data_IF_974073534202
#
_entry.id   IF_974073534202
#
_cell.length_a   1.000
_cell.length_b   1.000
_cell.length_c   1.000
_cell.angle_alpha   90.00
_cell.angle_beta   90.00
_cell.angle_gamma   90.00
#
_symmetry.space_group_name_H-M   'P 1'
#
loop_
_entity.id
_entity.type
_entity.pdbx_description
1 polymer ?
#
# COMPACT_ATOMS: atom_id res chain seq x y z
N UNK A 1 -8.33 -35.03 15.68
CA UNK A 1 -8.62 -34.19 16.55
C UNK A 1 -6.83 -33.21 17.47
N UNK A 2 -6.06 -34.15 17.41
CA UNK A 2 -4.76 -33.66 17.93
C UNK A 2 -4.21 -32.65 16.95
N UNK A 3 -4.32 -32.27 15.40
CA UNK A 3 -3.88 -31.42 14.75
C UNK A 3 -4.45 -29.88 15.12
N UNK A 4 -5.85 -30.17 14.97
CA UNK A 4 -6.56 -29.02 15.18
C UNK A 4 -6.48 -28.40 17.11
N UNK A 5 -5.95 -29.18 17.70
CA UNK A 5 -5.80 -28.90 19.18
C UNK A 5 -4.20 -28.43 19.29
N UNK A 6 -3.59 -28.53 18.53
CA UNK A 6 -1.53 -27.88 18.30
C UNK A 6 -2.13 -26.79 17.31
N UNK A 7 -3.18 -26.87 16.60
CA UNK A 7 -3.56 -25.07 16.15
C UNK A 7 -4.03 -24.45 16.85
N UNK A 8 -4.94 -24.70 17.92
CA UNK A 8 -5.81 -23.72 18.70
C UNK A 8 -4.27 -23.67 19.90
N UNK A 9 -3.18 -24.17 19.67
CA UNK A 9 -1.92 -23.44 21.04
C UNK A 9 -1.14 -22.98 20.35
N UNK A 10 -0.58 -22.35 19.26
CA UNK A 10 -0.18 -21.18 18.26
C UNK A 10 0.01 -19.98 18.66
N UNK A 11 0.77 -19.47 19.73
CA UNK A 11 0.58 -18.01 19.73
C UNK A 11 0.15 -17.15 18.38
N UNK A 12 -0.52 -16.04 18.82
CA UNK A 12 -1.50 -15.37 17.63
C UNK A 12 -0.50 -14.34 17.58
N UNK A 13 0.10 -14.12 16.29
CA UNK A 13 0.53 -12.79 15.38
C UNK A 13 -0.26 -11.49 15.86
N UNK A 14 0.39 -10.59 15.16
CA UNK A 14 -0.21 -9.09 15.81
C UNK A 14 -1.32 -9.27 14.58
N UNK A 15 -1.21 -9.62 13.63
CA UNK A 15 -2.04 -9.83 12.44
C UNK A 15 -3.30 -10.22 13.02
N UNK A 16 -3.72 -11.53 13.50
CA UNK A 16 -4.28 -12.22 13.64
C UNK A 16 -5.69 -11.54 14.63
N UNK A 17 -4.25 -11.07 15.51
CA UNK A 17 -5.58 -10.53 16.44
C UNK A 17 -6.21 -9.04 16.09
N UNK A 18 -5.95 -8.25 15.39
CA UNK A 18 -6.32 -7.25 14.83
C UNK A 18 -7.50 -7.89 13.78
N UNK A 19 -7.28 -8.80 12.72
CA UNK A 19 -8.09 -9.20 12.38
C UNK A 19 -9.00 -9.76 12.48
N UNK A 20 -9.33 -10.62 14.21
CA UNK A 20 -10.44 -10.86 15.36
C UNK A 20 -11.19 -10.04 15.53
N UNK A 21 -10.27 -8.81 15.70
CA UNK A 21 -10.56 -7.55 16.80
C UNK A 21 -11.85 -6.64 15.40
N UNK A 22 -11.22 -6.57 14.48
CA UNK A 22 -11.87 -6.23 13.18
C UNK A 22 -13.19 -6.78 12.56
N UNK A 23 -12.99 -8.11 12.85
CA UNK A 23 -13.87 -8.65 12.71
C UNK A 23 -14.91 -9.57 13.37
N UNK A 24 -14.69 -9.03 14.73
CA UNK A 24 -15.91 -9.34 15.92
C UNK A 24 -16.18 -7.59 15.93
N UNK A 25 -15.72 -6.80 16.13
CA UNK A 25 -16.38 -5.13 16.78
C UNK A 25 -16.54 -4.41 15.41
N UNK A 26 -16.42 -4.68 13.91
CA UNK A 26 -16.26 -3.30 12.76
C UNK A 26 -16.66 -4.13 11.81
N UNK A 27 -17.83 -5.46 11.24
CA UNK A 27 -18.31 -5.86 10.64
C UNK A 27 -19.33 -5.16 10.22
N UNK A 28 -18.99 -4.94 8.21
CA UNK A 28 -20.01 -4.06 7.55
C UNK A 28 -21.19 -4.45 7.41
N UNK A 29 -21.82 -5.52 8.00
CA UNK A 29 -23.41 -5.89 8.27
C UNK A 29 -24.58 -4.82 8.19
N UNK A 30 -25.12 -4.36 7.61
CA UNK A 30 -26.32 -3.68 7.83
C UNK A 30 -26.53 -2.68 9.09
N UNK A 31 -25.63 -2.13 8.89
CA UNK A 31 -25.57 -0.95 9.89
C UNK A 31 -26.64 -0.35 10.87
N UNK A 32 -27.59 -0.03 9.58
CA UNK A 32 -28.79 0.58 10.16
C UNK A 32 -29.72 -0.35 10.70
N UNK A 33 -30.09 -1.49 10.43
CA UNK A 33 -30.69 -2.59 11.07
C UNK A 33 -30.31 -2.81 12.15
N UNK A 34 -29.08 -3.54 12.18
CA UNK A 34 -28.18 -3.65 13.29
C UNK A 34 -28.16 -2.82 14.52
N UNK A 35 -27.85 -1.52 14.34
CA UNK A 35 -28.07 -0.55 15.24
C UNK A 35 -29.33 0.04 16.18
N UNK A 36 -30.16 0.38 14.90
CA UNK A 36 -31.54 0.35 15.71
C UNK A 36 -32.03 -1.06 16.67
N UNK A 37 -31.78 -1.51 15.90
CA UNK A 37 -32.45 -2.89 16.96
C UNK A 37 -31.68 -3.48 18.51
N UNK A 38 -30.80 -2.25 18.59
CA UNK A 38 -30.19 -2.78 19.38
C UNK A 38 -29.18 -4.04 19.88
N UNK A 39 -29.34 -5.23 18.85
CA UNK A 39 -28.56 -6.31 18.73
C UNK A 39 -27.38 -6.56 18.80
N UNK A 40 -26.25 -5.78 19.38
CA UNK A 40 -24.99 -5.27 18.88
C UNK A 40 -24.22 -4.11 19.33
N UNK A 41 -24.81 -4.07 20.50
CA UNK A 41 -24.47 -2.72 21.93
C UNK A 41 -23.66 -3.85 22.26
N UNK A 42 -21.87 -3.23 22.42
CA UNK A 42 -21.30 -3.88 23.09
C UNK A 42 -20.95 -2.96 24.63
N UNK A 43 -21.07 -3.39 25.30
CA UNK A 43 -20.59 -3.33 26.74
C UNK A 43 -18.78 -3.53 26.71
N UNK A 44 -18.21 -3.10 28.02
CA UNK A 44 -16.84 -3.11 28.49
C UNK A 44 -16.37 -4.47 28.83
N UNK A 45 -17.70 -4.88 29.34
CA UNK A 45 -17.31 -6.52 29.85
C UNK A 45 -17.24 -7.56 28.56
N UNK A 46 -18.25 -7.28 28.09
CA UNK A 46 -18.05 -8.11 26.50
C UNK A 46 -16.85 -7.75 25.74
N UNK A 47 -16.29 -6.52 25.51
CA UNK A 47 -15.09 -6.39 25.07
C UNK A 47 -13.75 -6.81 25.73
N UNK A 48 -14.10 -6.89 26.97
CA UNK A 48 -12.70 -7.10 27.87
C UNK A 48 -12.48 -9.21 27.81
N UNK A 49 -13.78 -9.82 27.61
CA UNK A 49 -14.10 -11.29 27.72
C UNK A 49 -13.54 -11.42 26.50
N UNK A 50 -14.06 -11.13 25.08
CA UNK A 50 -13.05 -11.20 23.99
C UNK A 50 -11.82 -10.79 23.92
N UNK A 51 -10.95 -9.61 24.03
CA UNK A 51 -9.84 -9.37 23.95
C UNK A 51 -8.54 -10.27 24.93
N UNK A 52 -9.33 -10.34 26.16
CA UNK A 52 -8.19 -11.07 26.92
C UNK A 52 -7.85 -12.35 26.54
N UNK A 53 -8.04 -13.42 26.07
CA UNK A 53 -8.12 -14.75 25.89
C UNK A 53 -7.09 -14.41 24.37
N UNK A 54 -7.22 -13.41 23.55
CA UNK A 54 -6.57 -13.08 22.60
C UNK A 54 -5.12 -12.28 22.66
N UNK A 55 -4.85 -11.35 24.00
CA UNK A 55 -3.90 -11.04 23.97
C UNK A 55 -2.99 -11.98 24.92
N UNK A 56 -3.62 -12.70 25.59
CA UNK A 56 -3.02 -13.93 26.11
C UNK A 56 -2.17 -15.16 25.26
N UNK A 57 -3.14 -15.32 24.23
CA UNK A 57 -1.85 -15.53 23.28
C UNK A 57 -1.06 -15.23 22.33
N UNK A 58 -0.97 -13.85 22.67
CA UNK A 58 -0.09 -12.85 21.86
C UNK A 58 1.02 -13.49 21.36
N UNK A 59 1.87 -13.29 20.29
CA UNK A 59 3.20 -13.95 20.44
C UNK A 59 4.56 -12.39 21.10
N UNK A 60 5.73 -12.69 21.08
CA UNK A 60 6.44 -11.46 21.65
C UNK A 60 6.53 -9.86 21.10
N UNK A 61 6.17 -10.25 19.52
CA UNK A 61 6.61 -9.31 19.00
C UNK A 61 4.70 -8.56 18.74
N UNK A 62 3.98 -9.15 19.17
CA UNK A 62 2.47 -8.28 19.00
C UNK A 62 2.11 -8.24 20.35
N UNK A 63 2.76 -8.45 21.59
CA UNK A 63 2.97 -8.02 22.89
C UNK A 63 3.56 -6.99 22.86
N UNK A 64 4.43 -7.10 22.46
CA UNK A 64 5.62 -5.20 22.33
C UNK A 64 4.29 -3.98 21.70
N UNK A 65 3.72 -4.48 20.38
CA UNK A 65 3.12 -3.38 19.63
C UNK A 65 1.82 -3.27 20.37
N UNK A 66 1.31 -4.48 20.80
CA UNK A 66 0.30 -4.01 22.00
C UNK A 66 0.39 -3.58 23.48
N UNK A 67 1.33 -3.42 24.00
CA UNK A 67 2.40 -2.52 24.99
C UNK A 67 1.97 -1.18 24.38
N UNK A 68 2.46 -0.91 23.05
CA UNK A 68 2.54 0.60 22.43
C UNK A 68 1.12 1.28 22.33
N UNK A 69 0.02 0.27 21.96
CA UNK A 69 -1.09 0.72 21.77
C UNK A 69 -2.12 0.70 22.89
N UNK A 70 -2.03 -0.02 23.44
CA UNK A 70 -2.87 -0.55 24.65
C UNK A 70 -2.06 -0.27 25.64
N UNK A 71 -1.45 -1.06 25.99
CA UNK A 71 -0.79 -0.38 27.25
C UNK A 71 -0.15 0.81 27.79
N UNK A 72 -0.63 1.79 26.84
CA UNK A 72 -0.33 3.05 27.40
C UNK A 72 -1.54 3.47 27.96
N UNK A 73 -3.16 2.46 27.83
CA UNK A 73 -3.85 3.20 28.27
C UNK A 73 -4.52 3.06 29.82
N UNK A 74 -3.47 2.91 30.48
CA UNK A 74 -4.19 3.21 32.10
C UNK A 74 -4.52 4.68 32.29
N UNK A 75 -5.04 5.13 31.43
CA UNK A 75 -5.49 7.11 31.24
C UNK A 75 -6.68 6.36 31.31
N UNK A 76 -7.83 6.51 32.46
CA UNK A 76 -9.36 6.23 32.55
C UNK A 76 -10.24 7.53 31.89
N UNK A 77 -9.33 8.16 31.30
CA UNK A 77 -10.05 9.40 30.53
C UNK A 77 -10.06 8.78 28.54
N UNK A 78 -9.35 7.90 28.95
CA UNK A 78 -9.09 7.46 27.10
C UNK A 78 -10.17 6.24 26.92
N UNK A 79 -11.33 6.84 25.93
CA UNK A 79 -12.73 5.97 25.45
C UNK A 79 -12.07 4.18 25.13
N UNK A 80 -12.67 3.44 25.08
CA UNK A 80 -12.16 2.32 24.73
C UNK A 80 -12.33 1.73 23.29
N UNK A 81 -12.95 2.92 22.42
CA UNK A 81 -13.35 2.88 21.16
C UNK A 81 -11.78 3.40 20.63
N UNK A 82 -11.51 4.52 21.04
CA UNK A 82 -10.27 4.52 20.63
C UNK A 82 -9.16 4.09 21.04
N UNK A 83 -8.84 3.16 21.85
CA UNK A 83 -7.95 2.02 22.32
C UNK A 83 -8.63 0.60 21.17
N UNK A 84 -9.23 0.42 20.69
CA UNK A 84 -9.61 -0.29 19.91
C UNK A 84 -9.31 0.25 18.75
N UNK A 85 -9.95 1.09 17.94
CA UNK A 85 -9.06 2.27 16.59
C UNK A 85 -7.79 2.02 16.68
N UNK A 86 -6.93 2.22 17.83
CA UNK A 86 -5.72 2.71 17.72
C UNK A 86 -4.88 0.85 17.22
N UNK A 87 -5.62 0.04 17.96
CA UNK A 87 -5.14 -1.05 17.32
C UNK A 87 -5.56 -1.79 16.27
N UNK A 88 -6.76 -1.31 15.55
CA UNK A 88 -7.27 -1.82 14.56
C UNK A 88 -6.61 -0.91 12.97
N UNK A 89 -6.02 0.91 13.50
CA UNK A 89 -5.49 1.42 12.25
C UNK A 89 -3.78 1.24 12.26
N UNK A 90 -3.32 0.57 13.70
CA UNK A 90 -1.86 0.30 14.06
C UNK A 90 -1.09 0.69 12.41
N UNK A 91 -1.23 -0.56 12.04
CA UNK A 91 -0.10 -0.80 11.11
C UNK A 91 -0.40 0.34 9.78
N UNK A 92 -1.36 0.58 9.17
CA UNK A 92 -1.42 1.60 8.45
C UNK A 92 -1.28 2.83 9.02
N UNK A 93 -1.21 3.44 9.80
CA UNK A 93 -0.56 4.41 10.15
C UNK A 93 0.90 4.75 10.73
N UNK A 94 1.54 3.60 10.83
CA UNK A 94 2.92 3.37 10.79
C UNK A 94 2.93 3.74 9.31
N UNK A 95 2.47 2.95 8.51
CA UNK A 95 2.75 3.38 6.82
C UNK A 95 2.86 4.73 6.20
N UNK A 96 1.41 5.46 7.01
CA UNK A 96 1.00 6.81 6.90
C UNK A 96 1.34 7.97 7.47
N UNK A 97 2.20 7.70 8.35
CA UNK A 97 2.71 8.91 9.44
C UNK A 97 3.09 9.74 8.64
N UNK A 98 2.39 10.86 8.72
CA UNK A 98 2.70 12.12 8.52
C UNK A 98 1.42 12.61 7.35
N UNK A 99 0.65 11.57 6.59
CA UNK A 99 -0.56 12.29 5.71
C UNK A 99 -1.26 12.14 7.17
N UNK A 100 -2.66 12.50 6.15
CA UNK A 100 -4.20 12.40 6.96
C UNK A 100 -4.69 11.65 7.05
N UNK A 101 -5.55 11.65 8.44
CA UNK A 101 -6.97 10.27 8.41
C UNK A 101 -7.76 9.85 6.97
N UNK A 102 -7.97 8.76 7.23
CA UNK A 102 -8.38 8.92 5.94
C UNK A 102 -10.05 8.90 6.70
N UNK A 103 -11.11 8.90 5.74
CA UNK A 103 -12.35 8.71 5.86
C UNK A 103 -12.74 7.13 6.29
N UNK A 104 -12.70 6.61 5.85
CA UNK A 104 -11.91 5.04 6.65
C UNK A 104 -12.21 4.99 7.82
N UNK A 105 -11.03 5.42 8.44
CA UNK A 105 -10.73 5.38 9.84
C UNK A 105 -11.54 6.28 10.71
N UNK A 106 -12.29 7.52 10.17
CA UNK A 106 -13.01 8.10 10.58
C UNK A 106 -14.45 7.34 10.85
N UNK A 107 -14.80 6.72 9.80
CA UNK A 107 -16.33 6.13 10.22
C UNK A 107 -15.98 4.89 11.26
N UNK A 108 -14.84 4.21 11.57
CA UNK A 108 -14.67 3.01 11.80
C UNK A 108 -14.74 3.82 13.61
N UNK A 109 -14.08 4.60 14.01
CA UNK A 109 -13.88 5.63 15.06
C UNK A 109 -15.89 5.49 15.09
N UNK A 110 -16.33 6.64 14.96
CA UNK A 110 -17.73 6.61 15.22
C UNK A 110 -18.88 5.01 14.92
N UNK A 111 -18.31 4.30 14.41
CA UNK A 111 -18.81 2.94 14.48
C UNK A 111 -18.55 2.28 15.64
N UNK A 112 -17.68 2.59 16.38
CA UNK A 112 -17.19 1.83 17.25
C UNK A 112 -17.88 2.63 18.92
N UNK A 113 -17.51 4.01 18.77
CA UNK A 113 -18.43 4.81 19.53
C UNK A 113 -19.84 4.63 20.16
N UNK A 114 -20.42 4.41 18.56
CA UNK A 114 -22.03 4.14 18.40
C UNK A 114 -22.14 2.90 19.13
N UNK A 115 -21.41 1.92 18.45
CA UNK A 115 -21.82 0.28 19.43
C UNK A 115 -21.15 0.40 20.84
N UNK A 116 -20.31 1.03 21.19
CA UNK A 116 -19.74 1.20 23.06
C UNK A 116 -21.08 2.25 23.72
N UNK A 117 -22.00 2.92 22.84
CA UNK A 117 -22.56 3.80 23.61
C UNK A 117 -21.62 5.23 24.34
N UNK A 118 -20.55 5.30 23.89
CA UNK A 118 -19.90 6.34 24.25
C UNK A 118 -20.05 7.91 23.94
N UNK A 119 -20.38 8.74 25.23
CA UNK A 119 -21.09 10.00 24.34
C UNK A 119 -19.81 10.90 23.59
N UNK A 120 -20.38 10.98 22.16
CA UNK A 120 -19.69 11.76 21.04
C UNK A 120 -20.51 13.42 21.28
N UNK A 121 -18.95 14.30 21.26
CA UNK A 121 -19.88 15.81 21.55
C UNK A 121 -19.35 16.34 19.92
N UNK A 122 -19.75 17.46 19.66
CA UNK A 122 -19.63 18.30 18.39
C UNK A 122 -17.99 18.52 18.53
N UNK A 123 -17.18 19.32 19.39
CA UNK A 123 -16.62 19.26 20.22
C UNK A 123 -15.01 18.17 19.72
N UNK A 124 -15.13 17.23 19.72
CA UNK A 124 -14.57 16.00 19.67
C UNK A 124 -14.70 15.96 18.47
N UNK A 125 -15.84 15.67 17.16
CA UNK A 125 -16.01 15.39 16.03
C UNK A 125 -14.73 16.33 15.39
N UNK A 126 -14.96 17.64 15.60
CA UNK A 126 -13.89 18.61 15.21
C UNK A 126 -12.73 18.61 15.11
N UNK A 127 -12.41 17.94 16.55
CA UNK A 127 -10.91 17.37 16.90
C UNK A 127 -10.70 16.46 15.91
N UNK A 128 -10.94 15.53 15.53
CA UNK A 128 -10.95 14.48 14.57
C UNK A 128 -10.74 14.50 13.50
N UNK A 129 -11.51 16.15 13.04
CA UNK A 129 -11.67 16.44 11.56
C UNK A 129 -10.39 17.97 11.12
N UNK A 130 -9.63 17.78 12.33
CA UNK A 130 -8.34 18.46 11.88
C UNK A 130 -7.67 17.46 11.78
N UNK A 131 -7.78 16.11 12.00
CA UNK A 131 -6.44 15.38 11.25
C UNK A 131 -7.01 14.30 9.71
N UNK A 132 -8.13 15.31 9.50
CA UNK A 132 -8.58 14.65 7.84
C UNK A 132 -7.71 15.64 7.02
N UNK A 133 -8.01 15.38 5.87
CA UNK A 133 -7.50 16.39 4.98
C UNK A 133 -8.79 17.05 4.66
N UNK A 134 -8.28 18.55 3.66
CA UNK A 134 -9.45 19.48 3.27
C UNK A 134 -10.81 18.93 2.74
N UNK A 135 -11.39 18.39 1.79
CA UNK A 135 -12.28 17.59 1.58
C UNK A 135 -13.04 16.86 2.03
N UNK A 136 -12.47 16.29 3.45
CA UNK A 136 -12.82 15.37 4.05
C UNK A 136 -13.41 16.35 5.57
N UNK A 137 -12.64 17.19 6.17
CA UNK A 137 -13.01 18.12 6.92
C UNK A 137 -14.57 18.99 7.00
N UNK A 138 -14.22 19.44 5.19
CA UNK A 138 -15.02 20.46 5.17
C UNK A 138 -16.66 19.66 4.85
N UNK A 139 -16.63 18.22 4.55
CA UNK A 139 -17.62 17.91 4.33
C UNK A 139 -18.34 17.38 6.20
N UNK A 140 -17.08 17.28 6.86
CA UNK A 140 -17.78 17.10 8.27
C UNK A 140 -17.73 17.92 8.79
N UNK A 141 -17.58 19.09 8.69
CA UNK A 141 -18.11 20.75 9.39
C UNK A 141 -19.57 21.29 8.31
N UNK A 142 -19.86 21.16 7.12
CA UNK A 142 -20.78 20.75 6.72
C UNK A 142 -22.20 20.21 7.18
N UNK A 143 -21.72 18.69 7.61
CA UNK A 143 -22.32 17.44 8.25
C UNK A 143 -22.88 17.92 9.48
N UNK A 144 -21.78 18.65 10.39
CA UNK A 144 -22.34 19.21 11.55
C UNK A 144 -23.19 20.36 11.34
N UNK A 145 -23.00 21.49 10.61
CA UNK A 145 -23.61 22.89 10.85
C UNK A 145 -24.99 22.76 9.82
N UNK A 146 -25.52 21.77 9.31
CA UNK A 146 -26.99 21.40 8.89
C UNK A 146 -27.47 20.66 10.05
N UNK A 147 -26.79 20.20 11.33
CA UNK A 147 -28.09 19.62 12.00
C UNK A 147 -26.91 20.27 13.13
N UNK A 148 -28.37 21.02 14.04
CA UNK A 148 -28.37 22.38 14.84
C UNK A 148 -27.61 22.19 16.18
N UNK A 149 -27.09 23.15 16.57
CA UNK A 149 -25.70 23.13 17.75
C UNK A 149 -26.07 22.54 18.62
N UNK A 150 -26.60 21.06 18.67
CA UNK A 150 -26.47 20.37 20.47
C UNK A 150 -25.00 20.27 20.33
N UNK A 151 -24.58 20.38 21.82
CA UNK A 151 -23.21 19.46 22.22
C UNK A 151 -23.23 18.11 21.79
N UNK A 152 -23.90 17.60 22.04
CA UNK A 152 -23.84 15.68 21.97
C UNK A 152 -24.39 15.78 20.05
N UNK A 153 -23.71 14.77 19.40
CA UNK A 153 -24.07 14.34 18.17
C UNK A 153 -24.37 12.35 18.48
N UNK A 154 -25.23 12.99 17.11
CA UNK A 154 -26.12 11.30 17.27
C UNK A 154 -24.75 10.70 16.21
N UNK A 155 -23.94 9.70 17.08
CA UNK A 155 -23.18 9.21 16.78
C UNK A 155 -23.54 7.85 15.55
N UNK A 156 -25.00 7.22 15.65
CA UNK A 156 -25.28 6.31 14.75
C UNK A 156 -25.69 7.63 12.91
N UNK A 157 -26.54 8.36 13.29
CA UNK A 157 -26.32 9.53 12.45
C UNK A 157 -25.50 9.95 11.49
N UNK A 158 -24.43 10.19 12.17
CA UNK A 158 -22.98 10.50 11.41
C UNK A 158 -22.40 9.02 10.79
N UNK A 159 -22.45 8.21 11.78
CA UNK A 159 -21.64 6.80 11.27
C UNK A 159 -22.86 6.76 9.79
N UNK A 160 -24.13 6.13 9.51
CA UNK A 160 -24.72 6.39 8.39
C UNK A 160 -24.27 7.20 7.04
N UNK A 161 -24.25 8.39 7.52
CA UNK A 161 -23.55 9.46 6.37
C UNK A 161 -22.24 9.31 6.27
N UNK A 162 -21.57 8.84 7.15
CA UNK A 162 -20.11 8.33 6.73
C UNK A 162 -20.15 7.10 5.55
N UNK A 163 -20.72 5.86 6.00
CA UNK A 163 -20.81 4.96 5.44
C UNK A 163 -20.96 5.66 3.64
N UNK A 164 -22.06 6.03 3.54
CA UNK A 164 -22.95 7.04 2.37
C UNK A 164 -21.83 7.50 1.07
N UNK A 165 -20.73 8.52 2.50
CA UNK A 165 -20.24 9.48 1.98
C UNK A 165 -18.89 8.56 1.28
N UNK A 166 -18.05 7.52 2.01
CA UNK A 166 -17.74 6.36 1.86
C UNK A 166 -17.80 5.68 0.71
N UNK A 167 -19.25 5.05 0.62
CA UNK A 167 -19.58 4.55 -0.56
C UNK A 167 -19.72 4.85 -2.03
N UNK A 168 -20.07 6.35 -1.96
CA UNK A 168 -20.11 7.72 -3.14
C UNK A 168 -18.75 7.45 -3.52
N UNK A 169 -18.30 7.93 -2.81
CA UNK A 169 -16.82 8.30 -3.25
C UNK A 169 -15.63 7.03 -3.81
N UNK A 170 -16.21 5.81 -3.16
CA UNK A 170 -15.54 4.44 -3.23
C UNK A 170 -16.04 3.53 -3.85
N UNK A 171 -17.15 3.40 -3.86
CA UNK A 171 -18.25 2.25 -4.50
C UNK A 171 -18.40 1.48 -2.95
N UNK A 172 -19.79 0.66 -3.05
CA UNK A 172 -20.18 -0.04 -1.86
C UNK A 172 -19.85 -1.33 -1.86
N UNK A 173 -18.88 -1.83 -2.84
CA UNK A 173 -18.62 -3.57 -2.62
C UNK A 173 -17.38 -3.53 -4.01
N UNK A 174 -16.69 -2.41 -3.35
CA UNK A 174 -15.28 -2.50 -4.18
C UNK A 174 -14.42 -2.65 -3.43
N UNK A 175 -12.95 -3.11 -3.60
CA UNK A 175 -11.27 -2.92 -2.84
C UNK A 175 -11.48 -1.81 -2.11
N UNK A 176 -11.66 -0.64 -3.10
CA UNK A 176 -11.42 0.71 -2.80
C UNK A 176 -12.64 1.21 -1.92
N UNK A 177 -13.46 0.51 -1.35
CA UNK A 177 -14.80 1.07 -0.49
C UNK A 177 -14.74 0.19 0.97
N UNK A 178 -15.98 -0.51 1.20
CA UNK A 178 -15.47 -1.24 2.41
C UNK A 178 -14.64 -2.29 2.73
N UNK A 179 -14.12 -2.98 1.73
CA UNK A 179 -12.86 -3.69 1.95
C UNK A 179 -11.46 -2.98 2.16
N UNK A 180 -11.35 -1.91 1.91
CA UNK A 180 -10.11 -1.33 1.71
C UNK A 180 -9.08 -1.78 3.49
N UNK A 181 -9.85 -1.05 4.41
CA UNK A 181 -8.50 -1.58 5.77
C UNK A 181 -8.08 -3.00 5.48
N UNK A 182 -9.19 -3.84 5.16
CA UNK A 182 -8.91 -5.12 5.49
C UNK A 182 -7.89 -5.73 4.20
N UNK A 183 -8.16 -5.46 2.77
CA UNK A 183 -7.41 -5.59 1.63
C UNK A 183 -5.78 -4.94 2.19
N UNK A 184 -5.72 -3.78 2.75
CA UNK A 184 -4.15 -3.15 2.37
C UNK A 184 -3.79 -3.83 3.58
N UNK A 185 -4.41 -4.36 4.74
CA UNK A 185 -3.41 -5.37 6.16
C UNK A 185 -2.70 -6.29 5.33
N UNK A 186 -4.17 -7.12 4.44
CA UNK A 186 -3.54 -8.36 3.60
C UNK A 186 -2.07 -7.90 2.51
N UNK A 187 -2.52 -6.74 1.80
CA UNK A 187 -1.29 -6.67 1.71
C UNK A 187 -0.10 -6.47 1.88
N UNK A 188 0.09 -6.11 3.22
CA UNK A 188 1.23 -5.51 4.03
C UNK A 188 1.66 -7.05 4.47
N UNK A 189 0.32 -7.73 5.07
CA UNK A 189 1.11 -9.50 5.33
C UNK A 189 1.66 -9.80 3.86
N UNK A 190 1.24 -9.79 2.83
CA UNK A 190 2.03 -10.47 1.47
C UNK A 190 3.64 -9.98 1.76
N UNK A 191 3.52 -8.52 1.38
CA UNK A 191 4.82 -8.43 1.79
C UNK A 191 5.79 -8.65 2.91
N UNK A 192 5.07 -8.60 3.86
CA UNK A 192 6.02 -8.93 5.31
C UNK A 192 6.63 -10.91 5.20
N UNK A 193 5.66 -11.61 4.47
CA UNK A 193 6.00 -12.60 4.07
C UNK A 193 7.03 -12.43 3.24
N UNK A 194 6.91 -12.01 2.02
CA UNK A 194 7.84 -12.06 0.71
C UNK A 194 9.35 -11.72 1.23
N UNK A 195 9.65 -10.43 2.30
CA UNK A 195 10.48 -10.22 2.47
C UNK A 195 11.77 -11.41 3.49
N UNK A 196 10.95 -12.66 3.81
CA UNK A 196 11.75 -13.88 4.40
C UNK A 196 12.08 -14.35 3.23
N UNK A 197 11.94 -14.34 2.04
CA UNK A 197 12.55 -15.03 0.90
C UNK A 197 13.85 -14.43 0.96
N UNK A 198 14.63 -15.74 0.13
CA UNK A 198 16.08 -15.00 -0.67
C UNK A 198 15.96 -13.97 -1.19
N UNK A 199 16.29 -12.65 -1.04
CA UNK A 199 16.52 -11.63 -1.87
C UNK A 199 17.50 -12.26 -2.60
N UNK A 200 16.76 -11.94 -4.12
CA UNK A 200 17.90 -12.05 -5.09
C UNK A 200 19.60 -11.75 -5.06
N UNK A 201 20.12 -12.62 -4.59
CA UNK A 201 21.08 -11.99 -4.11
C UNK A 201 22.01 -11.64 -5.35
N UNK A 202 22.68 -9.95 -5.54
CA UNK A 202 23.79 -9.80 -5.97
C UNK A 202 25.27 -10.17 -5.96
N UNK A 203 25.14 -11.92 -5.70
CA UNK A 203 25.86 -12.71 -5.79
C UNK A 203 26.49 -12.95 -7.37
N UNK A 204 25.44 -12.13 -8.49
CA UNK A 204 26.33 -12.42 -9.71
C UNK A 204 26.67 -10.59 -9.83
N UNK A 205 27.69 -10.15 -10.30
CA UNK A 205 28.27 -8.89 -9.73
C UNK A 205 27.89 -7.93 -10.74
N UNK A 206 28.05 -6.71 -10.82
CA UNK A 206 27.72 -5.58 -11.31
C UNK A 206 27.15 -5.22 -12.36
N UNK A 207 27.63 -6.52 -13.96
CA UNK A 207 27.13 -6.71 -15.01
C UNK A 207 25.58 -7.06 -15.03
N UNK A 208 25.69 -7.93 -14.32
CA UNK A 208 24.10 -8.79 -14.34
C UNK A 208 22.87 -7.69 -13.58
N UNK A 209 23.54 -6.95 -12.59
CA UNK A 209 22.67 -5.74 -12.15
C UNK A 209 22.42 -4.97 -13.01
N UNK A 210 23.57 -4.74 -14.15
CA UNK A 210 23.26 -3.40 -14.96
C UNK A 210 22.15 -3.98 -16.07
N UNK A 211 22.28 -5.65 -16.63
CA UNK A 211 21.40 -6.00 -17.65
C UNK A 211 19.98 -6.19 -17.36
N UNK A 212 19.52 -6.61 -16.00
CA UNK A 212 18.51 -6.78 -15.58
C UNK A 212 17.98 -5.50 -15.17
N UNK A 213 18.22 -4.32 -14.86
CA UNK A 213 18.03 -2.80 -15.31
C UNK A 213 17.65 -2.45 -16.66
N UNK A 214 18.35 -2.87 -17.47
CA UNK A 214 17.93 -2.27 -18.99
C UNK A 214 16.66 -3.07 -19.44
N UNK A 215 16.47 -4.63 -18.72
CA UNK A 215 15.55 -5.46 -18.91
C UNK A 215 14.30 -4.79 -18.34
N UNK A 216 13.95 -4.44 -17.58
CA UNK A 216 13.29 -4.03 -16.63
C UNK A 216 12.72 -2.89 -17.31
N UNK A 217 13.63 -1.93 -17.54
CA UNK A 217 13.46 -0.33 -18.86
C UNK A 217 12.89 -1.01 -19.80
N UNK A 218 13.57 -2.26 -20.64
CA UNK A 218 12.66 -2.64 -22.03
C UNK A 218 10.94 -3.19 -21.53
N UNK A 219 11.19 -4.42 -20.88
CA UNK A 219 9.97 -4.44 -20.03
C UNK A 219 8.70 -3.23 -19.80
N UNK A 220 9.37 -2.56 -19.17
CA UNK A 220 7.88 -1.35 -18.98
C UNK A 220 7.89 -0.53 -20.71
N UNK A 221 8.61 -0.28 -21.51
CA UNK A 221 8.26 0.53 -22.48
C UNK A 221 7.14 -0.66 -23.34
N UNK A 222 7.59 -1.51 -23.60
CA UNK A 222 7.31 -3.20 -23.85
C UNK A 222 5.92 -2.80 -23.83
N UNK A 223 5.19 -2.50 -22.09
CA UNK A 223 3.63 -2.61 -21.76
C UNK A 223 3.51 -1.68 -22.10
N UNK A 224 4.15 -0.28 -21.81
CA UNK A 224 3.18 1.17 -22.54
C UNK A 224 3.05 1.27 -24.04
N UNK A 225 3.96 0.66 -24.86
CA UNK A 225 3.67 0.56 -26.58
C UNK A 225 3.52 -0.27 -26.96
N UNK A 226 3.47 -1.42 -26.56
CA UNK A 226 3.30 -3.00 -27.71
C UNK A 226 2.05 -2.72 -28.81
N UNK A 227 0.94 -1.86 -28.26
CA UNK A 227 0.04 -1.93 -28.74
C UNK A 227 -1.56 -2.55 -28.72
N UNK A 228 -0.85 -3.53 -27.10
CA UNK A 228 -2.07 -4.27 -26.75
C UNK A 228 -2.06 -3.21 -25.20
N UNK A 229 -3.36 -3.01 -24.67
CA UNK A 229 -3.42 -2.14 -23.44
C UNK A 229 -3.36 -3.37 -21.92
N UNK A 230 -2.34 -3.23 -22.03
CA UNK A 230 -1.62 -4.26 -21.07
C UNK A 230 -1.54 -3.25 -19.34
N UNK A 231 -2.03 -3.48 -18.90
CA UNK A 231 -1.94 -3.20 -17.25
C UNK A 231 -0.61 -2.55 -16.38
N UNK A 232 -0.51 -1.66 -16.28
CA UNK A 232 1.01 -2.17 -15.24
C UNK A 232 1.37 -2.85 -13.95
N UNK A 233 -0.01 -3.28 -13.18
CA UNK A 233 -0.25 -4.41 -12.30
C UNK A 233 0.58 -5.29 -13.30
N UNK A 234 0.85 -5.96 -14.43
CA UNK A 234 1.13 -7.01 -15.20
C UNK A 234 2.59 -6.96 -15.16
N UNK A 235 2.98 -5.31 -15.58
CA UNK A 235 4.42 -5.13 -15.73
C UNK A 235 5.55 -5.57 -14.21
N UNK A 236 4.39 -4.69 -12.77
CA UNK A 236 5.05 -4.92 -11.77
C UNK A 236 4.89 -6.35 -11.18
N UNK A 237 3.87 -6.60 -11.64
CA UNK A 237 4.28 -8.57 -11.25
C UNK A 237 5.07 -9.25 -12.37
N UNK A 238 5.36 -8.97 -13.53
CA UNK A 238 6.44 -9.60 -13.92
C UNK A 238 7.76 -9.46 -13.63
N UNK A 239 7.81 -8.11 -13.25
CA UNK A 239 9.32 -7.80 -12.65
C UNK A 239 9.64 -8.76 -11.30
N UNK A 240 8.52 -8.69 -10.20
CA UNK A 240 8.60 -9.29 -9.08
C UNK A 240 9.10 -11.07 -9.58
N UNK A 241 8.05 -11.47 -10.46
CA UNK A 241 8.63 -12.71 -10.57
C UNK A 241 9.71 -13.11 -10.92
N UNK A 242 10.18 -12.18 -12.49
CA UNK A 242 11.30 -12.40 -12.36
C UNK A 242 12.62 -12.54 -11.66
N UNK A 243 12.60 -11.53 -10.54
CA UNK A 243 13.20 -11.19 -9.44
C UNK A 243 13.07 -12.56 -8.77
N UNK A 244 12.58 -13.10 -8.07
CA UNK A 244 11.92 -14.46 -7.49
C UNK A 244 12.46 -15.99 -7.99
N UNK A 245 12.36 -15.41 -9.59
CA UNK A 245 13.05 -16.67 -10.50
C UNK A 245 14.51 -16.44 -10.24
N UNK A 246 14.79 -15.08 -10.86
CA UNK A 246 16.43 -15.27 -10.42
C UNK A 246 17.22 -15.30 -8.98
N UNK A 247 16.14 -15.44 -8.27
CA UNK A 247 16.97 -15.58 -7.09
C UNK A 247 17.00 -17.42 -6.35
N UNK A 248 16.29 -17.98 -7.52
CA UNK A 248 16.14 -19.69 -7.17
C UNK A 248 17.08 -20.34 -8.93
N UNK A 249 17.44 -19.40 -9.45
CA UNK A 249 17.95 -20.13 -10.82
C UNK A 249 19.39 -19.34 -11.36
N UNK A 250 20.22 -19.90 -11.56
CA UNK A 250 21.31 -19.18 -12.25
C UNK A 250 20.96 -19.05 -14.01
N UNK A 251 20.75 -17.79 -14.42
CA UNK A 251 19.92 -17.90 -15.68
C UNK A 251 21.56 -17.12 -16.47
N UNK A 252 22.16 -17.25 -17.53
CA UNK A 252 23.15 -16.21 -18.46
C UNK A 252 22.28 -15.00 -18.57
N UNK A 253 23.32 -14.11 -18.68
CA UNK A 253 22.84 -12.76 -19.43
C UNK A 253 22.07 -12.26 -20.42
N UNK A 254 22.34 -13.50 -21.45
CA UNK A 254 21.70 -13.13 -23.07
C UNK A 254 20.24 -13.95 -22.86
N UNK A 255 19.93 -14.93 -21.81
CA UNK A 255 18.16 -15.21 -21.74
C UNK A 255 17.53 -14.24 -20.72
N UNK A 256 18.01 -13.30 -20.59
CA UNK A 256 17.52 -12.66 -19.33
C UNK A 256 16.33 -11.90 -20.51
N UNK A 257 16.35 -11.39 -21.20
CA UNK A 257 15.33 -10.68 -22.20
C UNK A 257 14.20 -11.89 -22.69
N UNK A 258 14.45 -13.15 -22.66
CA UNK A 258 13.66 -14.00 -22.71
C UNK A 258 12.82 -14.89 -21.55
N UNK A 259 13.33 -14.69 -20.43
CA UNK A 259 12.63 -14.39 -19.13
C UNK A 259 11.75 -13.61 -18.67
N UNK A 260 12.21 -11.97 -19.47
CA UNK A 260 11.63 -11.15 -18.37
C UNK A 260 10.04 -10.65 -19.51
N UNK A 261 10.21 -12.00 -21.01
CA UNK A 261 9.16 -11.44 -21.45
C UNK A 261 8.26 -12.78 -21.44
N UNK A 262 8.62 -13.67 -20.50
CA UNK A 262 8.01 -14.79 -20.75
C UNK A 262 7.41 -14.21 -18.81
N UNK A 263 8.38 -14.01 -17.66
CA UNK A 263 7.36 -13.35 -17.02
C UNK A 263 6.28 -12.40 -17.18
N UNK A 264 6.70 -11.34 -17.89
CA UNK A 264 5.69 -10.74 -18.76
C UNK A 264 4.17 -10.95 -19.05
N UNK A 265 4.07 -12.33 -20.13
CA UNK A 265 3.34 -12.97 -20.73
C UNK A 265 2.62 -13.64 -19.13
N UNK A 266 3.28 -14.48 -18.45
CA UNK A 266 2.95 -14.97 -17.04
C UNK A 266 2.15 -14.47 -16.63
N UNK A 267 2.12 -12.91 -16.06
CA UNK A 267 1.86 -11.57 -15.01
C UNK A 267 0.41 -11.50 -16.29
N UNK A 268 0.71 -11.19 -17.53
CA UNK A 268 -0.67 -10.77 -18.06
C UNK A 268 -2.38 -11.72 -17.78
N UNK A 269 -1.25 -13.24 -17.68
CA UNK A 269 -2.45 -14.55 -17.15
C UNK A 269 -2.81 -14.03 -15.98
N UNK A 270 -2.22 -13.62 -14.83
CA UNK A 270 -2.62 -13.79 -13.65
C UNK A 270 -3.34 -12.64 -13.17
N UNK A 271 -2.98 -11.34 -13.77
CA UNK A 271 -3.00 -10.00 -13.52
C UNK A 271 -4.89 -9.91 -13.25
N UNK A 272 -5.55 -11.14 -14.19
CA UNK A 272 -7.08 -11.13 -14.40
C UNK A 272 -7.81 -9.99 -15.02
N UNK A 273 -6.52 -9.00 -16.09
CA UNK A 273 -6.98 -7.84 -16.87
C UNK A 273 -7.02 -8.78 -18.29
N UNK A 274 -8.06 -7.81 -19.26
CA UNK A 274 -7.75 -8.11 -20.65
C UNK A 274 -7.73 -6.97 -21.46
N UNK A 275 -6.58 -7.47 -22.54
CA UNK A 275 -6.23 -8.56 -22.90
C UNK A 275 -5.31 -9.42 -22.30
N UNK A 276 -4.70 -10.53 -22.20
CA UNK A 276 -3.41 -11.34 -22.18
C UNK A 276 -2.77 -11.17 -22.89
N UNK A 277 -1.44 -11.44 -22.72
CA UNK A 277 -0.53 -11.57 -23.89
C UNK A 277 -0.44 -12.47 -24.65
N UNK A 278 -0.23 -12.81 -25.85
CA UNK A 278 -0.40 -13.96 -27.08
C UNK A 278 1.46 -14.36 -27.35
N UNK A 279 1.76 -15.93 -26.71
CA UNK A 279 3.07 -15.37 -27.27
C UNK A 279 3.58 -15.78 -28.55
N UNK A 280 2.86 -15.90 -29.62
CA UNK A 280 3.37 -15.62 -30.91
C UNK A 280 3.23 -14.18 -31.07
N UNK A 281 2.53 -13.33 -30.68
CA UNK A 281 2.66 -12.09 -30.63
C UNK A 281 3.76 -11.24 -29.79
N UNK A 282 4.43 -11.95 -28.83
CA UNK A 282 5.66 -11.69 -28.35
C UNK A 282 6.95 -12.07 -29.15
N UNK A 283 6.90 -13.20 -29.72
CA UNK A 283 7.62 -13.53 -30.56
C UNK A 283 7.99 -13.22 -31.90
N UNK A 284 6.77 -12.34 -32.46
CA UNK A 284 7.34 -11.63 -33.40
C UNK A 284 8.05 -10.01 -32.99
N UNK A 285 7.68 -9.40 -31.93
CA UNK A 285 7.57 -7.86 -32.09
C UNK A 285 8.79 -8.20 -31.12
N UNK A 286 9.24 -9.21 -30.82
CA UNK A 286 10.43 -9.57 -29.43
C UNK A 286 12.10 -9.86 -30.59
N UNK A 287 11.37 -10.93 -31.47
CA UNK A 287 12.51 -11.52 -31.92
C UNK A 287 12.75 -12.41 -31.76
N UNK A 288 11.87 -13.55 -30.60
CA UNK A 288 11.98 -14.50 -29.92
C UNK A 288 11.54 -15.46 -30.28
N UNK A 289 12.14 -16.51 -30.64
CA UNK A 289 11.46 -18.14 -30.63
C UNK A 289 10.46 -18.67 -29.74
N UNK A 290 9.25 -18.68 -30.22
CA UNK A 290 7.96 -18.82 -29.84
C UNK A 290 7.98 -19.98 -28.47
N UNK A 291 8.77 -20.86 -28.95
CA UNK A 291 8.92 -22.35 -28.32
C UNK A 291 9.29 -22.12 -27.49
N UNK A 292 10.94 -21.25 -27.34
CA UNK A 292 11.60 -20.62 -26.01
C UNK A 292 10.88 -19.74 -25.15
N UNK A 293 10.18 -18.93 -25.35
CA UNK A 293 9.59 -17.96 -24.69
C UNK A 293 8.34 -19.02 -23.93
N UNK A 294 7.50 -20.05 -24.35
CA UNK A 294 6.52 -20.76 -23.75
C UNK A 294 7.50 -21.72 -22.85
N UNK A 295 8.44 -22.50 -23.34
CA UNK A 295 9.70 -23.56 -22.42
C UNK A 295 10.25 -22.26 -20.99
N UNK A 296 10.20 -21.22 -21.15
CA UNK A 296 11.22 -20.06 -20.03
C UNK A 296 9.71 -20.29 -19.31
N UNK A 297 8.42 -19.30 -19.81
CA UNK A 297 7.24 -18.90 -19.11
C UNK A 297 7.11 -20.91 -18.04
N UNK A 298 7.06 -22.20 -18.55
CA UNK A 298 6.77 -23.12 -17.73
C UNK A 298 7.89 -23.45 -17.00
N UNK A 299 8.97 -23.16 -17.06
CA UNK A 299 10.50 -23.01 -16.14
C UNK A 299 10.15 -21.81 -15.30
N UNK A 300 9.39 -20.99 -15.28
CA UNK A 300 9.23 -19.41 -14.46
C UNK A 300 8.45 -20.18 -13.29
N UNK A 301 7.25 -20.39 -13.63
CA UNK A 301 5.94 -21.01 -13.05
C UNK A 301 6.31 -22.17 -11.80
N UNK A 302 7.16 -23.31 -12.60
CA UNK A 302 7.62 -24.48 -11.76
C UNK A 302 8.77 -23.69 -10.45
N UNK A 303 9.42 -23.01 -11.06
CA UNK A 303 10.65 -22.89 -10.68
C UNK A 303 10.02 -22.11 -9.14
N UNK A 304 8.75 -21.12 -9.01
CA UNK A 304 8.23 -20.37 -8.47
C UNK A 304 6.83 -21.14 -7.84
N UNK A 305 6.88 -22.87 -8.03
CA UNK A 305 5.62 -23.51 -7.76
C UNK A 305 4.26 -22.76 -7.82
N UNK A 306 4.28 -22.27 -8.86
CA UNK A 306 2.63 -21.91 -8.91
C UNK A 306 2.26 -20.36 -8.03
N UNK A 307 3.53 -20.15 -7.16
CA UNK A 307 3.53 -19.27 -6.01
C UNK A 307 3.47 -17.22 -6.98
N UNK A 308 2.53 -16.88 -8.18
CA UNK A 308 2.06 -16.14 -8.61
C UNK A 308 1.70 -14.88 -7.85
N UNK A 309 0.74 -15.14 -6.43
CA UNK A 309 0.30 -14.12 -5.65
C UNK A 309 0.61 -13.29 -5.46
N UNK A 310 1.77 -12.32 -5.63
CA UNK A 310 2.55 -11.19 -5.20
C UNK A 310 2.05 -10.00 -4.94
N UNK A 311 2.10 -9.27 -3.27
CA UNK A 311 2.26 -8.07 -3.49
C UNK A 311 2.89 -6.83 -3.83
N UNK A 312 2.51 -6.09 -5.55
CA UNK A 312 3.65 -5.43 -5.90
C UNK A 312 3.44 -3.74 -5.45
N UNK A 313 4.80 -3.54 -5.42
CA UNK A 313 4.89 -2.03 -5.98
C UNK A 313 3.58 -0.88 -6.19
N UNK A 314 3.08 -1.57 -7.06
CA UNK A 314 2.11 -1.19 -7.79
C UNK A 314 0.48 -0.89 -7.20
N UNK A 315 0.49 -1.80 -6.28
CA UNK A 315 -0.91 -2.51 -5.59
C UNK A 315 -0.81 -1.73 -4.23
N UNK A 316 0.44 -1.43 -3.99
CA UNK A 316 0.57 -0.55 -2.68
C UNK A 316 0.12 1.02 -2.86
N UNK A 317 0.86 1.45 -4.06
CA UNK A 317 0.86 2.61 -4.44
C UNK A 317 -0.57 3.63 -4.99
N UNK A 318 -1.69 2.21 -5.80
CA UNK A 318 -3.11 2.44 -5.82
C UNK A 318 -3.90 2.63 -4.40
N UNK A 319 -3.52 1.58 -3.59
CA UNK A 319 -3.91 1.57 -2.29
C UNK A 319 -4.06 2.93 -1.51
N UNK A 320 -2.77 3.14 -1.41
CA UNK A 320 -2.56 4.40 -0.31
C UNK A 320 -2.85 5.75 -1.89
N UNK A 321 -2.98 6.05 -2.79
CA UNK A 321 -3.27 7.48 -3.39
C UNK A 321 -4.78 7.40 -3.93
N UNK A 322 -5.21 6.07 -3.18
CA UNK A 322 -6.39 6.48 -3.88
C UNK A 322 -7.75 7.18 -2.58
N UNK A 323 -7.06 6.62 -1.03
CA UNK A 323 -8.04 7.13 0.25
C UNK A 323 -6.95 8.56 0.74
N UNK A 324 -6.34 9.26 -0.42
CA UNK A 324 -5.88 10.29 -0.46
C UNK A 324 -6.77 11.83 -0.19
N UNK A 325 -6.32 12.52 0.41
CA UNK A 325 -7.04 14.04 0.51
C UNK A 325 -6.32 15.00 0.80
N UNK A 326 -6.20 16.14 -0.41
CA UNK A 326 -7.25 15.94 -1.54
C UNK A 326 -7.04 14.97 -2.75
N UNK A 327 -8.10 14.18 -3.27
CA UNK A 327 -8.02 13.80 -4.76
C UNK A 327 -6.84 13.64 -5.44
N UNK A 328 -5.68 12.69 -5.67
CA UNK A 328 -5.10 12.83 -6.62
C UNK A 328 -4.62 13.68 -7.89
N UNK A 329 -4.18 14.97 -7.92
CA UNK A 329 -4.41 15.34 -9.52
C UNK A 329 -3.81 14.37 -10.29
N UNK A 330 -4.29 14.74 -11.86
CA UNK A 330 -3.55 13.66 -12.79
C UNK A 330 -1.72 13.72 -13.12
N UNK A 331 -1.16 15.16 -12.56
CA UNK A 331 0.29 14.63 -12.28
C UNK A 331 0.71 14.15 -11.28
N UNK A 332 0.09 14.20 -10.50
CA UNK A 332 0.17 13.78 -9.17
C UNK A 332 0.84 12.00 -9.30
N UNK A 333 -0.26 11.19 -10.03
CA UNK A 333 -0.78 10.10 -10.64
C UNK A 333 0.42 9.97 -11.54
N UNK A 334 0.86 10.66 -12.66
CA UNK A 334 1.72 10.41 -13.62
C UNK A 334 3.05 10.85 -12.91
N UNK A 335 3.04 11.41 -12.07
CA UNK A 335 4.40 10.94 -10.99
C UNK A 335 4.91 10.03 -10.12
N UNK A 336 3.79 9.81 -9.67
CA UNK A 336 3.83 8.62 -8.93
C UNK A 336 4.44 7.53 -10.03
N UNK A 337 3.50 6.60 -10.32
CA UNK A 337 3.56 6.01 -11.97
C UNK A 337 5.44 5.74 -12.01
N UNK A 338 5.78 7.24 -12.90
CA UNK A 338 6.75 7.72 -12.35
C UNK A 338 8.16 7.27 -11.38
N UNK A 339 7.61 8.04 -10.32
CA UNK A 339 8.72 7.57 -9.13
C UNK A 339 8.56 5.73 -9.05
N UNK A 340 7.52 5.07 -9.05
CA UNK A 340 7.35 3.60 -8.94
C UNK A 340 7.82 2.46 -9.98
N UNK A 341 8.38 3.20 -11.34
CA UNK A 341 8.96 2.51 -12.54
C UNK A 341 10.42 2.77 -12.52
N UNK A 342 10.81 3.97 -11.64
CA UNK A 342 12.09 4.37 -11.66
C UNK A 342 12.42 3.20 -10.52
N UNK A 343 11.94 3.24 -9.45
CA UNK A 343 12.02 2.22 -8.58
C UNK A 343 12.01 0.73 -8.80
N UNK A 344 11.29 0.31 -9.53
CA UNK A 344 11.21 -0.96 -10.44
C UNK A 344 12.35 -1.44 -11.29
N UNK A 345 13.13 -0.01 -12.24
CA UNK A 345 14.35 0.36 -12.19
C UNK A 345 15.78 -0.38 -11.66
N UNK A 346 15.60 0.02 -10.35
CA UNK A 346 16.87 0.21 -9.79
C UNK A 346 16.90 -1.10 -8.38
N UNK A 347 15.89 -1.45 -8.16
CA UNK A 347 15.74 -1.80 -6.80
C UNK A 347 15.45 -3.46 -7.33
N UNK A 348 15.24 -5.00 -6.93
CA UNK A 348 14.91 -5.96 -6.98
C UNK A 348 13.94 -6.39 -5.57
N UNK A 349 12.63 -7.19 -6.09
CA UNK A 349 11.31 -7.38 -5.63
C UNK A 349 12.26 -7.78 -4.10
N UNK A 350 11.59 -7.75 -3.35
CA UNK A 350 12.35 -8.18 -1.92
C UNK A 350 13.34 -7.36 -1.44
N UNK A 351 14.26 -6.71 -1.58
CA UNK A 351 14.97 -5.82 -1.31
C UNK A 351 14.40 -5.45 -0.43
N UNK A 352 13.40 -4.42 -0.71
CA UNK A 352 13.27 -3.41 0.13
C UNK A 352 11.33 -3.50 0.34
N UNK A 353 10.94 -3.39 1.32
CA UNK A 353 9.30 -3.75 1.79
C UNK A 353 8.62 -2.80 0.38
N UNK A 354 7.59 -3.34 -0.58
CA UNK A 354 6.81 -2.29 -1.23
C UNK A 354 5.95 -1.42 -0.72
N UNK A 355 5.26 -1.62 0.70
CA UNK A 355 4.48 -1.07 1.35
C UNK A 355 4.96 0.26 1.66
N UNK A 356 6.79 0.23 2.37
CA UNK A 356 7.41 0.95 2.75
C UNK A 356 7.88 2.18 1.26
N UNK A 357 8.56 1.41 0.35
CA UNK A 357 8.75 2.50 -1.04
C UNK A 357 7.60 2.80 -1.42
N UNK A 358 6.43 2.19 -1.77
CA UNK A 358 5.37 3.06 -2.25
C UNK A 358 4.80 4.13 -1.15
N UNK A 359 4.69 4.12 0.42
CA UNK A 359 4.35 5.10 1.12
C UNK A 359 5.71 6.14 1.03
N UNK A 360 7.17 5.69 -0.04
CA UNK A 360 8.33 6.76 0.50
C UNK A 360 8.28 7.79 -1.58
N UNK A 361 7.15 7.14 -1.87
CA UNK A 361 7.02 7.48 -3.54
C UNK A 361 5.91 8.28 -3.02
N UNK A 362 4.64 7.93 -2.59
CA UNK A 362 3.76 8.85 -1.99
C UNK A 362 4.30 10.09 -1.22
N UNK A 363 4.91 10.17 -0.42
CA UNK A 363 5.08 11.30 0.41
C UNK A 363 5.81 12.16 -0.46
N UNK A 364 6.93 11.31 -1.60
CA UNK A 364 7.59 12.25 -2.04
C UNK A 364 6.61 13.18 -3.29
N UNK A 365 5.53 12.28 -3.57
CA UNK A 365 4.74 13.07 -4.75
C UNK A 365 3.83 13.98 -4.44
N UNK A 366 3.51 13.57 -2.96
CA UNK A 366 2.49 14.69 -2.47
C UNK A 366 2.93 15.98 -1.49
N UNK A 367 4.59 16.09 -1.65
CA UNK A 367 5.73 17.26 -1.41
C UNK A 367 5.80 18.10 -2.94
N UNK A 368 5.66 16.92 -4.10
CA UNK A 368 5.49 17.68 -5.51
C UNK A 368 4.05 18.09 -5.76
N UNK A 369 3.30 17.88 -5.27
CA UNK A 369 1.92 18.31 -5.06
C UNK A 369 1.47 19.59 -4.07
N UNK A 370 2.61 19.33 -3.29
CA UNK A 370 2.07 21.05 -2.24
C UNK A 370 0.82 20.85 -1.55
N UNK A 371 0.86 19.29 -1.28
CA UNK A 371 -0.02 19.00 -0.53
C UNK A 371 0.66 19.03 0.99
N UNK A 372 0.11 19.23 2.25
CA UNK A 372 0.32 19.11 3.36
C UNK A 372 0.78 17.83 3.72
N UNK A 373 2.41 17.57 4.22
CA UNK A 373 2.95 16.04 4.15
C UNK A 373 3.94 16.29 5.72
N UNK A 374 3.69 15.97 6.75
CA UNK A 374 4.28 15.94 8.06
C UNK A 374 5.61 14.71 7.88
N UNK A 375 6.36 14.49 9.27
CA UNK A 375 7.47 13.95 8.88
C UNK A 375 7.29 12.32 8.89
N UNK A 376 7.59 11.16 8.19
CA UNK A 376 7.04 10.40 7.84
C UNK A 376 7.54 9.32 8.88
N UNK A 377 7.33 8.00 8.98
CA UNK A 377 7.67 6.99 9.77
C UNK A 377 9.25 6.50 9.24
N UNK A 378 9.87 6.20 10.42
CA UNK A 378 11.23 5.92 10.27
C UNK A 378 11.74 4.52 9.21
N UNK A 379 10.64 3.99 8.85
CA UNK A 379 11.01 2.83 7.63
C UNK A 379 10.66 3.55 6.27
N UNK A 380 9.81 4.57 6.15
CA UNK A 380 9.52 5.79 5.61
C UNK A 380 11.10 6.36 4.84
N UNK A 381 11.10 6.87 6.21
CA UNK A 381 12.27 7.81 5.95
C UNK A 381 13.66 7.60 5.37
N UNK A 382 13.66 6.21 6.04
CA UNK A 382 15.12 5.38 5.33
C UNK A 382 15.36 5.02 4.48
N UNK A 383 14.08 5.11 2.93
CA UNK A 383 14.07 5.05 1.64
C UNK A 383 13.66 5.94 1.00
N UNK A 384 13.24 7.39 1.35
CA UNK A 384 13.88 8.94 0.84
C UNK A 384 14.69 8.92 -0.29
N UNK A 385 15.58 8.02 0.62
CA UNK A 385 17.43 8.72 -0.12
C UNK A 385 17.41 7.54 -1.51
N UNK A 386 17.03 6.23 -1.43
CA UNK A 386 16.64 5.06 -2.26
C UNK A 386 15.96 5.62 -3.72
N UNK A 387 14.66 6.32 -3.14
CA UNK A 387 13.77 6.73 -4.28
C UNK A 387 14.72 8.23 -4.90
N UNK A 388 15.38 9.18 -3.87
CA UNK A 388 16.07 10.04 -4.93
C UNK A 388 16.95 9.43 -5.67
N UNK A 389 17.97 8.45 -5.21
CA UNK A 389 18.89 7.95 -6.09
C UNK A 389 18.56 6.79 -7.45
N UNK A 390 17.04 6.45 -7.29
CA UNK A 390 16.53 5.89 -8.00
C UNK A 390 16.69 7.06 -9.37
N UNK A 391 16.00 8.41 -8.79
CA UNK A 391 15.48 9.67 -10.04
C UNK A 391 17.07 9.99 -10.46
N UNK A 392 18.56 10.27 -9.11
CA UNK A 392 18.95 10.55 -10.01
C UNK A 392 19.88 9.90 -11.16
N UNK A 393 19.92 8.64 -10.72
CA UNK A 393 20.43 7.44 -11.90
C UNK A 393 19.69 7.66 -13.34
N UNK A 394 18.44 7.94 -13.32
CA UNK A 394 17.61 7.82 -14.50
C UNK A 394 18.02 9.42 -15.61
N UNK A 395 18.93 10.52 -14.85
CA UNK A 395 19.40 11.85 -15.33
C UNK A 395 20.83 11.65 -16.25
N UNK A 396 21.58 10.23 -15.98
CA UNK A 396 22.37 9.91 -16.90
C UNK A 396 22.29 9.15 -18.36
N UNK A 397 22.74 9.61 -19.19
CA UNK A 397 22.47 9.28 -20.89
C UNK A 397 23.00 7.93 -20.71
N UNK A 398 22.06 7.20 -21.59
CA UNK A 398 22.39 5.81 -22.04
C UNK A 398 22.86 4.66 -20.43
N UNK A 399 22.27 5.42 -19.02
CA UNK A 399 22.03 4.50 -18.21
C UNK A 399 20.36 3.57 -18.11
N UNK A 400 19.94 2.58 -17.68
CA UNK A 400 18.97 1.87 -17.51
C UNK A 400 18.14 3.63 -16.74
N UNK A 401 16.54 3.51 -16.86
CA UNK A 401 15.58 4.74 -16.44
C UNK A 401 15.93 5.89 -17.12
N UNK A 402 16.92 5.76 -18.04
CA UNK A 402 16.74 7.46 -18.65
C UNK A 402 15.59 7.75 -20.08
N UNK A 403 15.32 6.50 -20.31
CA UNK A 403 14.14 5.97 -20.99
C UNK A 403 12.78 6.60 -20.57
N UNK A 404 12.47 5.97 -19.33
CA UNK A 404 11.55 6.21 -18.72
C UNK A 404 11.26 7.42 -17.86
N UNK A 405 12.48 8.38 -17.80
CA UNK A 405 12.57 10.06 -17.63
C UNK A 405 12.06 10.42 -19.13
N UNK A 406 12.85 10.29 -20.64
CA UNK A 406 12.11 10.77 -21.48
C UNK A 406 10.63 10.80 -21.96
N UNK A 407 10.33 9.49 -21.79
CA UNK A 407 8.65 8.93 -21.83
C UNK A 407 8.03 10.31 -20.52
N UNK A 408 8.30 10.02 -19.57
CA UNK A 408 7.56 11.25 -18.44
C UNK A 408 8.26 12.76 -18.51
N UNK A 409 8.76 12.95 -19.68
CA UNK A 409 9.06 14.37 -19.98
C UNK A 409 8.18 15.11 -20.53
N UNK A 410 7.43 14.00 -21.48
CA UNK A 410 6.52 14.62 -22.45
C UNK A 410 5.09 15.28 -22.29
N UNK A 411 4.75 16.03 -22.78
CA UNK A 411 3.59 16.55 -21.91
C UNK A 411 2.60 16.23 -21.85
N UNK A 412 2.33 15.02 -22.53
CA UNK A 412 1.22 14.31 -22.43
C UNK A 412 1.10 13.50 -20.92
N UNK A 413 2.41 13.49 -20.58
CA UNK A 413 2.49 12.80 -19.44
C UNK A 413 2.71 14.04 -17.86
N UNK A 414 2.35 15.05 -18.17
CA UNK A 414 2.49 16.58 -18.05
C UNK A 414 4.57 16.91 -17.18
N UNK A 415 4.96 16.51 -17.55
CA UNK A 415 6.41 16.45 -18.20
C UNK A 415 6.74 16.77 -16.29
N UNK A 416 6.22 15.69 -15.44
CA UNK A 416 6.72 15.44 -14.27
C UNK A 416 8.09 14.47 -13.51
N UNK A 417 8.87 13.97 -14.89
CA UNK A 417 9.83 13.76 -14.66
C UNK A 417 11.32 14.86 -14.81
N UNK A 418 10.70 15.95 -14.90
CA UNK A 418 11.56 17.14 -15.10
C UNK A 418 11.60 18.26 -13.78
N UNK A 419 10.45 18.08 -13.27
CA UNK A 419 10.36 18.28 -11.17
C UNK A 419 11.81 18.11 -10.53
N UNK A 420 11.95 19.58 -10.13
CA UNK A 420 13.23 19.20 -9.48
C UNK A 420 13.17 18.80 -8.37
N UNK A 421 14.32 17.74 -7.98
CA UNK A 421 14.41 16.93 -6.49
C UNK A 421 14.35 17.72 -5.66
N UNK A 422 14.84 18.76 -5.32
CA UNK A 422 14.77 19.90 -4.12
C UNK A 422 13.53 19.70 -3.80
N UNK A 423 12.34 19.86 -4.59
CA UNK A 423 11.15 19.87 -4.59
C UNK A 423 9.97 18.48 -4.21
N UNK A 424 10.69 17.17 -4.61
CA UNK A 424 9.90 16.03 -3.91
C UNK A 424 10.80 15.81 -2.72
N UNK A 425 12.06 15.79 -2.40
CA UNK A 425 12.62 15.70 -1.11
C UNK A 425 13.13 17.05 -0.39
N UNK A 426 12.20 17.80 0.11
CA UNK A 426 12.79 19.45 0.68
C UNK A 426 13.80 18.81 1.87
N UNK A 427 13.54 17.90 2.80
CA UNK A 427 14.20 17.31 3.97
C UNK A 427 15.78 16.93 3.47
N UNK A 428 15.80 16.18 2.05
CA UNK A 428 17.29 15.83 1.88
C UNK A 428 18.24 16.91 1.70
N UNK A 429 17.32 18.14 0.89
CA UNK A 429 18.05 19.62 0.12
C UNK A 429 18.71 20.62 1.35
N UNK A 430 17.94 20.42 2.20
CA UNK A 430 18.48 21.21 3.49
C UNK A 430 19.88 20.32 4.04
N UNK A 431 20.44 19.36 4.08
CA UNK A 431 21.40 18.66 4.49
C UNK A 431 22.48 19.32 3.74
N UNK A 432 22.52 19.20 2.46
CA UNK A 432 23.95 19.27 1.88
C UNK A 432 24.61 20.97 1.93
N UNK A 433 23.42 21.88 2.67
CA UNK A 433 23.57 23.44 3.41
C UNK A 433 25.05 23.56 4.74
N UNK A 434 24.78 22.10 5.12
CA UNK A 434 25.08 22.49 6.91
C UNK A 434 26.48 21.45 6.40
N UNK A 435 27.26 21.03 5.28
CA UNK A 435 28.10 19.82 5.30
C UNK A 435 29.02 20.65 4.04
N UNK A 436 28.56 21.90 3.69
CA UNK A 436 29.46 23.02 2.86
C UNK A 436 30.32 24.01 3.99
N UNK A 437 30.16 23.92 5.09
CA UNK A 437 30.84 25.04 6.20
C UNK A 437 31.39 24.60 7.15
N UNK A 438 32.22 22.99 6.96
CA UNK A 438 33.06 22.29 7.98
C UNK A 438 34.31 22.51 6.86
#
# INVERSE_FOLDING_TARGET
MEKTQKEALKPLTFRVIQQRIRDHFVRDLDDETELKGNRYILTAEQVERFLFPLFQRADAKAVRILGEVWGRSRDPSRKLSDQIVAVLTRRQHVLLQGTELTLMELKEKVLLVARLQEPLTAGEVRQLAIQLGPYNREWVEEWLCARLADEAVDSLALCIALRDAVQQRFGAFTFAGVYYPTVLDDLIDMDERAQSSMVYPPKLGVSVQSVRARVCEELFIFTIFCGVPLSLDAYFLAVALLDRFLARRSTPKEELRLYSMAALLLASKCDHSWPTLDPHFVSVKMKLVQENVMAAEEEIVRALQFDTAVSTLHHFCEALVLHQDPPASPEQLRLLEYLIASLSVHTYYGQYRQSCLAAAALHSSRHAARLATGEPSESVRVLLPVVCAALQKNNVERTPGNLLKQIYAQPERHAVSLIPIAVLFPSLSCRSSLSASQ
#
